data_IF_140596260091
#
_entry.id   IF_140596260091
#
_cell.length_a   1.000
_cell.length_b   1.000
_cell.length_c   1.000
_cell.angle_alpha   90.00
_cell.angle_beta   90.00
_cell.angle_gamma   90.00
#
_symmetry.space_group_name_H-M   'P 1'
#
loop_
_entity.id
_entity.type
_entity.pdbx_description
1 polymer ?
#
# COMPACT_ATOMS: atom_id res chain seq x y z
N UNK A 1 14.00 -3.69 -17.73
CA UNK A 1 14.12 -2.95 -16.04
C UNK A 1 12.50 -2.87 -15.86
N UNK A 2 12.37 -4.04 -14.87
CA UNK A 2 10.71 -4.23 -13.97
C UNK A 2 10.85 -2.44 -13.57
N UNK A 3 9.71 -1.83 -13.45
CA UNK A 3 9.77 -0.48 -12.41
C UNK A 3 9.80 -0.95 -11.30
N UNK A 4 10.72 -0.57 -10.80
CA UNK A 4 11.47 -0.61 -9.20
C UNK A 4 10.60 0.01 -8.50
N UNK A 5 9.67 -0.43 -7.56
CA UNK A 5 9.12 0.58 -6.72
C UNK A 5 9.82 1.04 -5.61
N UNK A 6 9.63 2.61 -5.64
CA UNK A 6 10.37 3.17 -4.41
C UNK A 6 9.86 3.49 -3.40
N UNK A 7 10.10 3.86 -1.80
CA UNK A 7 9.42 4.42 -0.75
C UNK A 7 10.28 5.07 -0.30
N UNK A 8 9.71 6.36 0.75
CA UNK A 8 10.90 7.40 1.25
C UNK A 8 10.81 6.54 2.57
N UNK A 9 11.92 7.04 3.00
CA UNK A 9 12.32 6.85 4.47
C UNK A 9 11.78 7.75 5.49
N UNK A 10 12.24 7.65 6.30
CA UNK A 10 11.51 8.44 7.67
C UNK A 10 12.48 9.74 7.47
N UNK A 11 14.10 9.69 6.74
CA UNK A 11 14.50 10.89 6.65
C UNK A 11 14.32 11.91 5.60
N UNK A 12 13.71 11.12 4.59
CA UNK A 12 12.84 11.90 3.23
C UNK A 12 13.70 11.01 2.20
N UNK A 13 14.78 10.42 2.46
CA UNK A 13 15.94 9.14 1.31
C UNK A 13 14.80 8.52 0.83
N UNK A 14 14.59 8.44 -0.89
CA UNK A 14 14.02 7.68 -1.58
C UNK A 14 14.88 6.21 -1.43
N UNK A 15 14.03 5.06 -1.36
CA UNK A 15 15.01 3.96 -1.59
C UNK A 15 14.25 3.14 -2.28
N UNK A 16 14.21 1.89 -2.14
CA UNK A 16 14.02 0.98 -3.45
C UNK A 16 13.84 -0.49 -2.08
N UNK A 17 12.14 0.10 -2.71
CA UNK A 17 11.04 -0.97 -1.65
C UNK A 17 11.70 -2.52 -2.22
N UNK A 18 11.90 -3.17 -1.45
CA UNK A 18 11.55 -5.21 -1.33
C UNK A 18 10.60 -5.10 -2.17
N UNK A 19 11.11 -6.20 -3.62
CA UNK A 19 10.62 -6.47 -4.74
C UNK A 19 9.48 -7.31 -4.02
N UNK A 20 8.21 -6.96 -4.74
CA UNK A 20 7.05 -8.20 -4.36
C UNK A 20 7.17 -9.32 -4.55
N UNK A 21 8.33 -10.28 -5.29
CA UNK A 21 8.44 -11.04 -5.46
C UNK A 21 9.48 -11.79 -4.26
N UNK A 22 9.70 -11.27 -3.66
CA UNK A 22 10.63 -11.56 -2.40
C UNK A 22 9.40 -11.45 -1.40
N UNK A 23 8.83 -10.50 -0.88
CA UNK A 23 7.86 -11.02 -0.17
C UNK A 23 6.74 -12.12 -0.26
N UNK A 24 6.22 -12.31 -2.13
CA UNK A 24 5.41 -13.55 -2.04
C UNK A 24 6.14 -14.99 -1.15
N UNK A 25 4.81 -15.39 -0.73
CA UNK A 25 4.86 -16.83 0.19
C UNK A 25 5.19 -17.80 -1.06
N UNK A 26 5.88 -17.56 -2.08
CA UNK A 26 6.26 -18.44 -3.38
C UNK A 26 7.37 -19.51 -2.46
N UNK A 27 6.92 -20.67 -2.25
CA UNK A 27 8.23 -22.02 -1.75
C UNK A 27 8.89 -21.68 -2.92
N UNK A 28 10.59 -22.07 -1.97
CA UNK A 28 11.62 -22.21 -2.72
C UNK A 28 12.74 -21.02 -3.08
N UNK A 29 11.77 -19.41 -2.91
CA UNK A 29 12.89 -18.11 -2.70
C UNK A 29 13.34 -17.79 -1.80
N UNK A 30 14.85 -17.81 -2.36
CA UNK A 30 15.21 -17.52 -0.55
C UNK A 30 14.64 -15.99 -0.17
N UNK A 31 13.94 -15.89 0.60
CA UNK A 31 14.04 -14.59 1.56
C UNK A 31 14.86 -14.21 2.90
N UNK A 32 15.05 -12.89 2.86
CA UNK A 32 15.38 -12.84 4.24
C UNK A 32 14.91 -12.88 5.40
N UNK A 33 13.18 -12.84 4.96
CA UNK A 33 12.19 -12.28 6.12
C UNK A 33 12.12 -14.06 6.25
N UNK A 34 12.13 -14.37 7.18
CA UNK A 34 11.12 -16.01 7.65
C UNK A 34 9.68 -16.09 7.14
N UNK A 35 9.17 -17.13 6.98
CA UNK A 35 8.04 -17.32 6.72
C UNK A 35 6.72 -17.06 7.10
N UNK A 36 7.32 -17.15 8.98
CA UNK A 36 5.95 -16.84 9.59
C UNK A 36 5.75 -15.25 9.75
N UNK A 37 7.02 -14.70 9.83
CA UNK A 37 7.15 -12.86 9.48
C UNK A 37 6.22 -12.13 8.30
N UNK A 38 6.37 -13.22 6.78
CA UNK A 38 5.75 -13.37 5.61
C UNK A 38 4.61 -13.30 5.90
N UNK A 39 3.63 -14.28 6.81
CA UNK A 39 2.53 -14.96 6.50
C UNK A 39 2.22 -13.98 7.06
N UNK A 40 2.14 -13.57 8.54
CA UNK A 40 1.93 -12.06 8.94
C UNK A 40 1.52 -11.11 8.60
N UNK A 41 2.55 -10.72 7.99
CA UNK A 41 2.62 -9.34 6.73
C UNK A 41 1.70 -9.53 5.61
N UNK A 42 1.73 -10.48 4.99
CA UNK A 42 0.31 -10.61 4.23
C UNK A 42 -1.12 -10.61 4.58
N UNK A 43 -1.12 -10.73 5.78
CA UNK A 43 -2.66 -11.27 6.24
C UNK A 43 -2.83 -10.02 7.14
N UNK A 44 -2.08 -8.81 7.28
CA UNK A 44 -2.26 -7.64 7.77
C UNK A 44 -2.26 -6.73 6.34
N UNK A 45 -1.50 -7.07 5.31
CA UNK A 45 -1.47 -6.08 3.99
C UNK A 45 -2.64 -6.89 3.43
N UNK A 46 -3.35 -7.82 3.57
CA UNK A 46 -4.49 -7.97 3.08
C UNK A 46 -5.89 -7.53 3.52
N UNK A 47 -6.08 -7.44 5.30
CA UNK A 47 -6.63 -6.71 5.92
C UNK A 47 -6.84 -5.18 5.89
N UNK A 48 -5.19 -4.70 5.63
CA UNK A 48 -5.49 -3.20 5.17
C UNK A 48 -5.86 -2.77 3.69
N UNK A 49 -6.34 -3.46 3.42
CA UNK A 49 -5.96 -3.25 1.35
C UNK A 49 -7.61 -3.48 1.20
N UNK A 50 -8.30 -4.07 2.19
CA UNK A 50 -9.65 -4.00 2.53
C UNK A 50 -10.73 -3.18 3.50
N UNK A 51 -9.23 -2.27 4.03
CA UNK A 51 -9.97 -1.11 4.85
C UNK A 51 -10.92 -0.31 4.37
N UNK A 52 -11.72 0.65 5.05
CA UNK A 52 -12.41 1.23 4.85
C UNK A 52 -11.75 2.81 4.08
N UNK A 53 -10.16 3.13 4.70
CA UNK A 53 -9.75 3.78 3.89
C UNK A 53 -8.76 3.90 2.63
N UNK A 54 -8.50 2.43 2.44
CA UNK A 54 -8.79 1.60 1.27
C UNK A 54 -9.54 1.88 0.12
N UNK A 55 -11.20 1.20 0.88
CA UNK A 55 -12.21 1.34 -0.21
C UNK A 55 -12.39 2.70 -0.94
N UNK A 56 -13.15 3.59 0.57
CA UNK A 56 -13.61 5.15 0.62
C UNK A 56 -13.25 5.24 -1.14
N UNK A 57 -11.45 6.10 -1.01
CA UNK A 57 -10.99 6.57 -2.06
C UNK A 57 -11.06 5.70 -3.35
N UNK A 58 -11.30 4.87 -3.47
CA UNK A 58 -11.45 3.76 -4.73
C UNK A 58 -12.37 3.82 -5.49
N UNK A 59 -13.85 4.09 -4.46
CA UNK A 59 -14.79 3.92 -4.74
C UNK A 59 -15.46 5.30 -5.12
N UNK A 60 -14.67 6.95 -4.38
CA UNK A 60 -14.87 8.02 -4.86
C UNK A 60 -14.67 8.32 -6.38
N UNK A 61 -13.32 7.82 -6.33
CA UNK A 61 -12.78 7.80 -7.97
C UNK A 61 -13.50 6.89 -9.27
N UNK A 62 -13.66 5.63 -8.71
CA UNK A 62 -15.12 4.90 -9.59
C UNK A 62 -16.13 5.95 -9.90
N UNK A 63 -16.70 6.53 -8.76
CA UNK A 63 -17.88 7.64 -9.40
C UNK A 63 -17.50 8.81 -9.92
N UNK A 64 -16.03 9.08 -9.70
CA UNK A 64 -15.61 10.66 -10.29
C UNK A 64 -15.01 10.14 -12.39
N UNK A 65 -15.02 8.74 -12.72
CA UNK A 65 -14.54 8.29 -13.84
C UNK A 65 -15.85 8.25 -14.44
N UNK A 66 -16.91 7.36 -13.46
CA UNK A 66 -18.01 7.32 -14.56
C UNK A 66 -18.88 8.48 -14.99
N UNK A 67 -19.21 9.36 -13.59
CA UNK A 67 -19.36 10.91 -14.07
C UNK A 67 -18.79 11.58 -15.41
N UNK A 68 -17.38 11.43 -15.27
CA UNK A 68 -16.31 12.23 -16.21
C UNK A 68 -16.65 11.30 -17.47
N UNK A 69 -17.39 9.91 -17.70
CA UNK A 69 -17.49 9.27 -19.35
C UNK A 69 -18.96 9.56 -19.57
N UNK A 70 -19.53 9.51 -18.25
CA UNK A 70 -21.41 10.20 -18.67
C UNK A 70 -21.18 11.68 -19.50
N UNK A 71 -20.32 12.70 -18.93
CA UNK A 71 -20.32 13.75 -19.44
C UNK A 71 -19.73 14.11 -20.67
N UNK A 72 -18.95 13.46 -20.91
CA UNK A 72 -18.24 13.41 -21.89
C UNK A 72 -19.31 12.45 -22.84
N UNK A 73 -19.76 11.32 -22.78
CA UNK A 73 -21.05 10.89 -23.40
C UNK A 73 -21.95 11.92 -24.33
N UNK A 74 -22.22 12.58 -22.97
CA UNK A 74 -23.56 13.87 -23.21
C UNK A 74 -22.96 14.81 -23.93
N UNK A 75 -21.59 15.85 -23.44
CA UNK A 75 -21.25 16.70 -24.33
C UNK A 75 -20.13 16.50 -25.48
N UNK A 76 -19.61 15.63 -25.89
CA UNK A 76 -19.19 15.04 -27.43
C UNK A 76 -20.01 15.14 -28.26
N UNK A 77 -20.74 14.94 -28.63
CA UNK A 77 -21.93 15.25 -29.87
C UNK A 77 -21.90 16.61 -30.26
N UNK A 78 -22.10 17.16 -29.00
CA UNK A 78 -22.67 18.90 -29.11
C UNK A 78 -21.63 19.61 -29.54
N UNK A 79 -19.57 19.04 -29.00
CA UNK A 79 -18.95 19.97 -29.12
C UNK A 79 -17.98 19.62 -30.46
N UNK A 80 -18.46 17.88 -30.57
CA UNK A 80 -17.33 17.44 -32.08
C UNK A 80 -17.79 18.47 -33.38
N UNK A 81 -18.68 18.79 -33.57
CA UNK A 81 -18.81 19.49 -35.02
C UNK A 81 -17.85 21.38 -35.09
N UNK A 82 -17.56 21.62 -33.85
CA UNK A 82 -17.21 23.01 -33.47
C UNK A 82 -15.68 22.78 -33.83
N UNK A 83 -15.10 21.47 -33.84
CA UNK A 83 -13.62 20.80 -33.86
C UNK A 83 -13.53 21.18 -35.51
N UNK A 84 -12.90 21.91 -35.77
CA UNK A 84 -12.12 21.59 -37.26
C UNK A 84 -11.05 20.67 -37.23
N UNK A 85 -11.10 19.58 -37.85
CA UNK A 85 -10.11 18.33 -38.34
C UNK A 85 -10.35 17.67 -38.80
N UNK A 86 -9.70 16.36 -39.53
CA UNK A 86 -9.84 15.35 -40.20
C UNK A 86 -10.52 14.27 -39.34
N UNK A 87 -11.78 13.30 -39.55
CA UNK A 87 -12.69 12.61 -39.24
C UNK A 87 -11.59 11.49 -37.93
N UNK A 88 -10.19 11.13 -38.79
CA UNK A 88 -10.19 10.42 -37.79
C UNK A 88 -9.51 10.87 -36.70
N UNK A 89 -9.06 11.89 -36.28
CA UNK A 89 -9.18 12.52 -35.23
C UNK A 89 -10.13 12.82 -34.62
N UNK A 90 -11.09 12.98 -34.20
CA UNK A 90 -12.08 13.21 -34.16
C UNK A 90 -12.43 11.43 -33.14
N UNK A 91 -12.60 10.60 -34.41
CA UNK A 91 -13.18 9.34 -33.60
C UNK A 91 -11.60 8.93 -32.43
N UNK A 92 -10.56 9.83 -32.73
CA UNK A 92 -9.19 9.17 -31.76
C UNK A 92 -9.91 10.21 -30.52
N UNK A 93 -9.80 11.20 -30.55
CA UNK A 93 -10.50 11.82 -29.28
C UNK A 93 -11.83 11.42 -28.81
N UNK A 94 -12.56 11.12 -29.22
CA UNK A 94 -14.16 10.22 -29.08
C UNK A 94 -13.48 8.97 -27.92
N UNK A 95 -12.49 8.05 -28.66
CA UNK A 95 -11.98 7.29 -27.95
C UNK A 95 -11.36 7.80 -26.98
N UNK A 96 -10.21 8.41 -26.59
CA UNK A 96 -9.27 8.03 -25.94
C UNK A 96 -9.73 9.02 -24.97
N UNK A 97 -10.53 10.07 -25.11
CA UNK A 97 -10.60 10.75 -23.97
C UNK A 97 -10.72 10.31 -22.32
N UNK A 98 -12.54 9.46 -22.39
CA UNK A 98 -12.64 9.07 -21.36
C UNK A 98 -11.76 8.52 -20.29
N UNK A 99 -10.80 7.77 -21.10
CA UNK A 99 -9.79 6.77 -20.30
C UNK A 99 -8.80 7.38 -20.27
N UNK A 100 -8.36 8.62 -20.22
CA UNK A 100 -7.53 9.16 -19.55
C UNK A 100 -7.24 9.85 -18.02
N UNK A 101 -8.61 9.28 -17.76
CA UNK A 101 -8.18 9.14 -15.94
C UNK A 101 -7.80 8.02 -15.25
N UNK A 102 -8.09 6.99 -16.24
CA UNK A 102 -7.82 5.54 -15.80
C UNK A 102 -6.01 5.69 -15.33
N UNK A 103 -5.00 5.75 -16.20
CA UNK A 103 -3.92 5.73 -15.63
C UNK A 103 -3.52 6.71 -14.11
N UNK A 104 -4.03 7.64 -14.17
CA UNK A 104 -3.89 8.26 -13.02
C UNK A 104 -4.48 7.46 -11.44
N UNK A 105 -5.74 7.13 -11.86
CA UNK A 105 -6.38 5.94 -10.73
C UNK A 105 -5.52 5.02 -10.66
N UNK A 106 -4.80 4.26 -11.83
CA UNK A 106 -3.72 2.99 -11.58
C UNK A 106 -2.52 3.60 -10.48
N UNK A 107 -1.67 4.79 -10.86
CA UNK A 107 -1.08 5.64 -10.15
C UNK A 107 -1.26 5.94 -9.04
N UNK A 108 -2.77 6.63 -8.81
CA UNK A 108 -2.94 6.97 -7.22
C UNK A 108 -2.79 5.73 -6.36
N UNK A 109 -3.36 4.65 -6.70
CA UNK A 109 -3.55 3.05 -6.31
C UNK A 109 -2.37 2.39 -5.35
N UNK A 110 -1.56 2.52 -6.82
CA UNK A 110 -0.45 1.94 -6.36
C UNK A 110 0.51 2.70 -5.83
N UNK A 111 0.11 3.86 -5.55
CA UNK A 111 1.25 4.98 -4.77
C UNK A 111 1.02 4.53 -3.26
N UNK A 112 -0.94 4.83 -3.01
CA UNK A 112 -0.96 4.57 -1.72
C UNK A 112 -0.87 3.35 -1.04
N UNK A 113 -0.36 2.11 -2.20
CA UNK A 113 -0.19 0.89 -1.68
C UNK A 113 1.10 0.31 -1.16
N UNK A 114 1.81 1.04 -2.15
CA UNK A 114 3.48 1.34 -1.76
C UNK A 114 3.91 2.09 -0.38
N UNK A 115 3.14 2.64 0.26
CA UNK A 115 3.41 3.52 1.18
C UNK A 115 2.80 2.32 2.88
N UNK A 116 1.64 2.51 2.21
CA UNK A 116 1.26 1.02 3.43
C UNK A 116 1.91 -0.24 3.69
N UNK A 117 2.35 -0.90 2.17
CA UNK A 117 3.29 -2.21 2.43
C UNK A 117 4.84 -1.72 3.32
N UNK A 118 5.24 -0.70 2.82
CA UNK A 118 6.33 0.10 3.07
C UNK A 118 6.31 0.47 5.19
N UNK A 119 5.02 0.83 5.58
CA UNK A 119 4.56 0.48 6.93
C UNK A 119 4.03 -0.77 7.37
N UNK A 120 3.77 -1.34 7.07
CA UNK A 120 3.54 -2.82 7.26
C UNK A 120 4.80 -3.46 7.42
N UNK A 121 5.47 -3.55 6.64
CA UNK A 121 6.96 -3.96 6.99
C UNK A 121 7.96 -3.65 7.73
N UNK A 122 8.40 -1.96 8.26
CA UNK A 122 8.54 -1.31 9.07
C UNK A 122 8.04 -1.76 10.69
N UNK A 123 6.93 -2.23 10.25
CA UNK A 123 6.49 -1.91 11.74
C UNK A 123 6.08 -3.55 12.58
N UNK A 124 6.64 -4.72 11.39
CA UNK A 124 6.79 -6.09 11.56
C UNK A 124 8.42 -6.00 12.26
N UNK A 125 9.04 -4.93 12.46
CA UNK A 125 10.65 -4.75 12.26
C UNK A 125 11.77 -5.07 11.18
N UNK A 126 11.01 -4.91 9.95
CA UNK A 126 12.42 -5.38 9.03
C UNK A 126 12.18 -3.98 8.27
N UNK A 127 13.35 -3.81 7.74
CA UNK A 127 13.65 -2.85 6.34
C UNK A 127 12.74 -2.89 5.50
N UNK A 128 12.05 -1.95 5.00
CA UNK A 128 11.33 -1.89 4.23
C UNK A 128 11.93 -1.79 2.74
N UNK A 129 13.22 -1.53 2.28
CA UNK A 129 14.19 -1.59 1.58
C UNK A 129 14.68 -3.25 1.12
N UNK A 130 15.35 -3.82 2.24
CA UNK A 130 16.44 -5.10 1.77
C UNK A 130 15.65 -6.26 2.63
N UNK A 131 14.62 -5.97 3.31
CA UNK A 131 13.91 -7.01 4.86
C UNK A 131 15.34 -7.53 5.62
N UNK A 132 16.45 -6.38 5.76
CA UNK A 132 17.06 -6.98 7.01
C UNK A 132 16.31 -6.72 8.56
N UNK A 133 16.09 -7.81 9.52
CA UNK A 133 15.42 -7.58 10.56
C UNK A 133 16.17 -6.27 11.54
N UNK A 134 15.25 -5.22 11.96
CA UNK A 134 15.65 -3.98 12.45
C UNK A 134 15.53 -3.95 14.11
N UNK A 135 15.07 -5.00 14.70
CA UNK A 135 14.47 -5.42 16.16
C UNK A 135 16.07 -5.46 16.78
N UNK A 136 16.64 -5.92 16.68
CA UNK A 136 18.04 -5.55 17.51
C UNK A 136 18.70 -4.39 17.64
N UNK A 137 18.57 -3.32 16.64
CA UNK A 137 19.20 -2.50 16.47
C UNK A 137 18.91 -1.42 16.68
N UNK A 138 19.77 -0.57 17.84
CA UNK A 138 19.14 0.57 18.63
C UNK A 138 18.92 1.66 17.75
N UNK A 139 17.78 2.49 18.16
CA UNK A 139 17.66 3.55 17.19
C UNK A 139 19.01 4.72 17.62
N UNK A 140 18.64 5.70 16.65
CA UNK A 140 19.91 6.65 16.92
C UNK A 140 18.71 7.79 17.42
N UNK A 141 20.01 9.09 17.82
CA UNK A 141 19.32 10.04 18.70
C UNK A 141 17.76 10.59 17.94
N UNK A 142 17.51 10.64 16.46
CA UNK A 142 16.66 10.88 16.25
C UNK A 142 15.35 10.20 16.36
N UNK A 143 15.18 9.11 16.75
CA UNK A 143 13.95 7.74 17.18
C UNK A 143 14.58 7.13 15.46
N UNK A 144 14.66 7.13 14.54
CA UNK A 144 15.04 5.97 13.45
C UNK A 144 16.14 4.98 13.74
N UNK A 145 15.65 4.02 13.63
CA UNK A 145 16.85 2.54 13.20
C UNK A 145 17.04 2.98 11.97
N UNK A 146 18.66 2.75 12.03
CA UNK A 146 19.58 2.78 10.66
C UNK A 146 19.95 1.21 10.28
N UNK A 147 19.01 0.75 8.91
CA UNK A 147 19.56 -0.09 8.44
C UNK A 147 21.05 -0.41 8.69
N UNK A 148 21.95 -1.46 8.63
CA UNK A 148 23.46 -1.69 8.70
C UNK A 148 23.76 -2.31 6.89
N UNK A 149 22.83 -2.59 6.05
CA UNK A 149 22.99 -3.14 5.12
C UNK A 149 22.37 -2.32 3.92
N UNK A 150 21.81 -1.21 3.61
CA UNK A 150 21.77 -0.11 2.88
C UNK A 150 21.35 1.08 3.45
N UNK A 151 21.75 0.88 5.01
CA UNK A 151 21.67 2.90 5.12
C UNK A 151 20.33 3.43 5.51
N UNK A 152 18.83 3.01 4.76
CA UNK A 152 18.03 3.38 5.24
C UNK A 152 17.50 3.52 6.65
N UNK A 153 16.58 4.68 7.40
CA UNK A 153 16.35 5.00 8.10
C UNK A 153 14.47 4.65 8.18
N UNK A 154 14.49 4.19 9.67
CA UNK A 154 12.49 3.56 9.93
C UNK A 154 12.71 4.01 10.88
N UNK A 155 11.63 4.07 11.90
CA UNK A 155 10.84 4.77 12.89
C UNK A 155 10.11 3.75 13.50
N UNK A 156 10.92 2.69 13.98
CA UNK A 156 10.06 1.49 14.41
C UNK A 156 9.46 2.31 15.29
N UNK A 157 8.16 2.12 15.49
CA UNK A 157 7.68 2.57 16.81
C UNK A 157 8.29 1.34 17.73
N UNK A 158 8.54 1.92 18.76
CA UNK A 158 8.89 1.70 20.43
C UNK A 158 7.52 1.04 20.74
N UNK A 159 8.08 -0.71 20.75
CA UNK A 159 7.06 -1.96 20.91
C UNK A 159 6.77 -0.89 22.03
N UNK A 160 5.62 -0.71 22.41
CA UNK A 160 4.75 0.09 23.60
C UNK A 160 4.97 -0.47 24.80
N UNK A 161 5.87 -0.26 25.75
CA UNK A 161 7.02 -1.07 26.43
C UNK A 161 6.14 -1.65 27.40
N UNK A 162 6.17 -2.82 27.12
CA UNK A 162 4.49 -4.08 27.00
C UNK A 162 3.78 -2.89 28.39
N UNK A 163 2.90 -1.88 27.98
CA UNK A 163 1.79 -1.20 28.84
C UNK A 163 1.09 -2.63 29.46
N UNK A 164 1.59 -3.04 30.38
CA UNK A 164 0.84 -4.17 31.15
C UNK A 164 -0.87 -4.16 31.25
N UNK A 165 -0.83 -4.80 29.79
CA UNK A 165 -2.57 -5.24 29.17
C UNK A 165 -2.76 -5.82 30.24
N UNK A 166 -2.85 -6.17 31.24
CA UNK A 166 -3.44 -7.08 32.27
C UNK A 166 -4.40 -7.47 31.57
N UNK A 167 -4.51 -8.81 31.33
CA UNK A 167 -5.13 -10.10 30.51
C UNK A 167 -6.48 -9.87 30.86
N UNK A 168 -7.43 -9.26 29.59
CA UNK A 168 -8.93 -8.87 29.88
C UNK A 168 -9.41 -9.72 30.62
N UNK A 169 -9.66 -9.47 32.26
CA UNK A 169 -10.48 -10.53 33.44
C UNK A 169 -11.40 -11.42 32.49
N UNK A 170 -11.00 -12.44 32.30
CA UNK A 170 -11.60 -13.58 31.71
C UNK A 170 -12.70 -13.54 32.71
N UNK A 171 -13.90 -13.35 32.16
CA UNK A 171 -15.18 -13.25 33.02
C UNK A 171 -15.36 -15.10 33.07
N UNK A 172 -15.21 -15.27 34.32
CA UNK A 172 -15.38 -16.41 34.81
C UNK A 172 -16.57 -17.27 34.46
N UNK A 173 -16.37 -18.31 33.53
CA UNK A 173 -17.33 -19.06 33.13
C UNK A 173 -18.73 -19.41 34.11
N UNK A 174 -20.10 -19.21 33.77
CA UNK A 174 -20.54 -19.35 34.78
C UNK A 174 -20.63 -20.84 35.04
N UNK A 175 -20.76 -21.26 36.58
CA UNK A 175 -20.75 -22.52 36.87
C UNK A 175 -22.20 -23.01 36.52
N UNK A 176 -21.57 -24.39 35.33
CA UNK A 176 -22.85 -25.36 35.42
C UNK A 176 -23.16 -26.41 36.20
N UNK A 177 -24.45 -26.06 36.54
CA UNK A 177 -25.10 -26.92 37.53
C UNK A 177 -24.94 -28.69 37.34
N UNK A 178 -24.76 -29.37 38.07
CA UNK A 178 -25.34 -30.96 37.77
C UNK A 178 -26.18 -31.45 38.08
N UNK A 179 -27.38 -31.68 37.43
CA UNK A 179 -28.42 -32.66 38.02
C UNK A 179 -28.12 -33.95 38.24
#
# INVERSE_FOLDING_TARGET
TLLAMHCTDDRGKSVRLVPQRQLSIMPGMPSPIPMDARSRMFAEAQAAQWSREGMIPLLVYLVLVAAWGGVWVVLAPRVMPLVPGPPMLRALVMGIAPFLLLPLLMYAVIRGSRRRTCRIIVRHGYCASCGYPLREIAAAPDGCTVCPECGSAWRIGTPASPTSVSPPAIAAAPPTNPR
#
